data_IF_552703838322
#
_entry.id   IF_552703838322
#
_cell.length_a   1.000
_cell.length_b   1.000
_cell.length_c   1.000
_cell.angle_alpha   90.00
_cell.angle_beta   90.00
_cell.angle_gamma   90.00
#
_symmetry.space_group_name_H-M   'P 1'
#
loop_
_entity.id
_entity.type
_entity.pdbx_description
1 polymer ?
#
# COMPACT_ATOMS: atom_id res chain seq x y z
N UNK A 1 18.22 -2.34 -0.54
CA UNK A 1 18.25 -2.95 -2.15
C UNK A 1 17.41 -2.26 -2.80
N UNK A 2 17.53 -1.43 -4.12
CA UNK A 2 16.30 -0.67 -4.74
C UNK A 2 16.33 -1.57 -5.26
N UNK A 3 14.63 -1.61 -5.93
CA UNK A 3 13.50 -2.38 -7.11
C UNK A 3 13.46 -1.15 -7.66
N UNK A 4 12.22 -1.66 -8.63
CA UNK A 4 11.48 -0.66 -9.35
C UNK A 4 10.20 -1.27 -9.23
N UNK A 5 9.10 0.20 -9.56
CA UNK A 5 7.50 -0.22 -8.98
C UNK A 5 7.12 0.92 -10.67
N UNK A 6 6.41 -0.03 -11.04
CA UNK A 6 5.69 0.89 -12.23
C UNK A 6 3.88 0.74 -11.68
N UNK A 7 3.79 2.00 -11.86
CA UNK A 7 2.12 2.36 -12.34
C UNK A 7 1.82 2.63 -13.78
N UNK A 8 0.40 2.37 -14.13
CA UNK A 8 -0.53 3.12 -15.45
C UNK A 8 -1.58 3.74 -14.40
N UNK A 9 -2.03 4.95 -14.69
CA UNK A 9 -3.12 6.06 -14.15
C UNK A 9 -3.30 6.80 -15.69
N UNK A 10 -4.93 6.53 -16.04
CA UNK A 10 -5.50 7.47 -16.93
C UNK A 10 -4.51 7.91 -18.17
N UNK A 11 -3.83 6.67 -18.90
CA UNK A 11 -2.59 6.82 -19.48
C UNK A 11 -1.46 7.01 -19.34
N UNK A 12 -1.14 7.38 -18.45
CA UNK A 12 -0.19 7.86 -18.12
C UNK A 12 0.89 6.82 -17.18
N UNK A 13 2.19 6.57 -17.40
CA UNK A 13 3.03 5.33 -17.11
C UNK A 13 4.08 6.43 -15.98
N UNK A 14 4.17 5.73 -15.03
CA UNK A 14 5.23 6.16 -13.63
C UNK A 14 5.92 5.17 -13.65
N UNK A 15 7.44 5.34 -13.22
CA UNK A 15 8.24 4.81 -12.54
C UNK A 15 8.78 5.11 -11.56
N UNK A 16 8.78 4.42 -10.26
CA UNK A 16 9.21 4.44 -9.09
C UNK A 16 10.16 3.71 -8.55
N UNK A 17 11.01 4.38 -7.62
CA UNK A 17 11.97 3.47 -7.12
C UNK A 17 11.52 2.93 -5.55
N UNK A 18 11.40 1.82 -4.77
CA UNK A 18 11.68 1.43 -3.75
C UNK A 18 12.50 0.65 -2.90
N UNK A 19 12.50 1.04 -1.84
CA UNK A 19 13.54 0.28 -1.06
C UNK A 19 12.40 -0.18 0.27
N UNK A 20 12.68 -1.59 0.80
CA UNK A 20 11.87 -2.03 2.31
C UNK A 20 13.16 -2.48 3.30
N UNK A 21 12.65 -2.55 4.42
CA UNK A 21 12.78 -3.02 5.51
C UNK A 21 12.13 -3.97 6.33
N UNK A 22 12.22 -4.89 7.17
CA UNK A 22 11.34 -5.51 8.10
C UNK A 22 11.97 -5.53 9.65
N UNK A 23 11.30 -4.67 10.43
CA UNK A 23 11.38 -4.33 11.75
C UNK A 23 10.09 -4.92 12.43
N UNK A 24 10.45 -5.42 13.74
CA UNK A 24 9.86 -5.66 14.71
C UNK A 24 9.05 -4.08 15.52
N UNK A 25 7.57 -3.59 15.32
CA UNK A 25 7.14 -2.27 15.85
C UNK A 25 5.69 -2.61 16.77
N UNK A 26 6.45 -2.37 18.30
CA UNK A 26 5.54 -2.23 19.68
C UNK A 26 4.08 -1.75 19.16
N UNK A 27 4.20 -0.64 18.43
CA UNK A 27 3.08 0.76 18.29
C UNK A 27 2.22 -0.64 17.37
N UNK A 28 2.45 -1.60 16.28
CA UNK A 28 1.85 -2.37 15.95
C UNK A 28 1.77 -3.84 15.84
N UNK A 29 2.51 -4.10 17.72
CA UNK A 29 2.69 -5.62 17.61
C UNK A 29 3.07 -6.52 17.07
N UNK A 30 3.56 -6.66 16.07
CA UNK A 30 4.31 -7.42 15.50
C UNK A 30 5.35 -6.76 14.43
N UNK A 31 5.75 -7.96 13.34
CA UNK A 31 6.54 -7.57 12.02
C UNK A 31 6.05 -6.49 10.66
N UNK A 32 6.48 -5.36 10.91
CA UNK A 32 6.14 -4.62 9.84
C UNK A 32 7.07 -4.66 8.61
N UNK A 33 6.67 -4.06 7.28
CA UNK A 33 7.24 -4.35 6.21
C UNK A 33 7.14 -2.78 6.16
N UNK A 34 8.34 -2.05 6.04
CA UNK A 34 8.16 -0.33 5.96
C UNK A 34 8.59 0.07 4.41
N UNK A 35 7.93 0.18 3.90
CA UNK A 35 8.35 0.53 2.14
C UNK A 35 8.47 1.85 2.12
N UNK A 36 9.81 3.01 1.40
CA UNK A 36 9.80 4.03 1.06
C UNK A 36 9.84 4.16 -0.68
N UNK A 37 9.03 4.67 -0.76
CA UNK A 37 8.89 4.93 -2.32
C UNK A 37 9.00 6.53 -3.04
N UNK A 38 9.91 6.29 -4.10
CA UNK A 38 10.23 7.87 -4.98
C UNK A 38 10.57 8.05 -5.75
N UNK A 39 10.74 8.83 -6.80
CA UNK A 39 10.76 8.70 -8.26
C UNK A 39 12.38 9.52 -8.41
N UNK A 40 12.79 9.15 -9.49
CA UNK A 40 15.14 9.06 -9.56
C UNK A 40 14.86 10.38 -9.30
N UNK A 41 16.24 10.65 -8.37
CA UNK A 41 16.51 12.33 -8.90
C UNK A 41 15.67 13.08 -7.24
N UNK A 42 14.55 12.09 -6.50
CA UNK A 42 14.00 12.90 -5.52
C UNK A 42 14.42 12.19 -4.03
N UNK A 43 15.29 11.13 -4.07
CA UNK A 43 15.45 10.59 -3.09
C UNK A 43 15.30 11.49 -1.48
N UNK A 44 16.14 12.58 -1.51
CA UNK A 44 16.16 13.32 -0.19
C UNK A 44 15.35 14.41 0.02
N UNK A 45 14.37 14.61 -1.08
CA UNK A 45 13.52 15.79 -1.43
C UNK A 45 11.73 15.06 -1.31
N UNK A 46 11.64 13.82 -1.52
CA UNK A 46 10.01 13.36 -1.33
C UNK A 46 9.91 12.25 -1.00
N UNK A 47 9.49 11.20 -0.33
CA UNK A 47 9.11 10.09 -0.58
C UNK A 47 7.65 9.42 -0.28
N UNK A 48 7.06 8.26 -0.46
CA UNK A 48 5.66 8.06 -0.18
C UNK A 48 6.29 6.51 0.64
N UNK A 49 4.90 6.66 2.21
CA UNK A 49 5.68 5.58 2.60
C UNK A 49 4.60 4.73 2.54
N UNK A 50 4.64 3.73 2.54
CA UNK A 50 3.53 2.59 2.96
C UNK A 50 4.53 1.17 3.95
N UNK A 51 3.30 0.97 4.82
CA UNK A 51 3.48 0.05 5.59
C UNK A 51 2.34 -1.33 5.60
N UNK A 52 3.51 -2.46 6.15
CA UNK A 52 2.32 -3.90 5.67
C UNK A 52 3.15 -4.29 7.31
N UNK A 53 1.69 -4.72 8.21
CA UNK A 53 2.24 -5.62 9.32
C UNK A 53 1.89 -6.76 8.96
N UNK A 54 2.46 -7.97 9.27
CA UNK A 54 2.49 -9.46 9.61
C UNK A 54 1.01 -9.83 10.35
N UNK A 55 0.68 -10.94 9.98
CA UNK A 55 -0.91 -11.59 10.33
C UNK A 55 -0.18 -12.42 10.70
N UNK A 56 -1.04 -12.75 12.32
CA UNK A 56 -0.58 -14.12 13.01
C UNK A 56 -1.09 -15.21 12.46
N UNK A 57 -2.18 -15.22 11.28
CA UNK A 57 -2.42 -16.54 10.18
C UNK A 57 -1.37 -16.52 9.42
N UNK A 58 -0.26 -16.20 9.11
CA UNK A 58 0.65 -16.19 8.14
C UNK A 58 0.35 -16.00 6.57
N UNK A 59 -0.78 -15.58 6.40
CA UNK A 59 -1.13 -15.38 5.09
C UNK A 59 -1.85 -14.07 4.12
N UNK A 60 -1.73 -13.39 5.32
CA UNK A 60 -1.86 -12.06 5.25
C UNK A 60 -1.26 -11.15 5.58
N UNK A 61 -0.96 -10.00 5.10
CA UNK A 61 -0.09 -8.83 5.46
C UNK A 61 -1.24 -7.37 5.37
N UNK A 62 -1.51 -6.48 6.73
CA UNK A 62 -2.34 -5.94 7.18
C UNK A 62 -1.34 -4.33 6.52
N UNK A 63 -2.26 -3.52 6.12
CA UNK A 63 -1.84 -1.70 5.54
C UNK A 63 -2.19 -1.24 6.92
N UNK A 64 -1.28 -0.95 7.63
CA UNK A 64 -1.35 -0.16 8.96
C UNK A 64 -1.00 1.34 8.21
N UNK A 65 0.06 1.65 7.13
CA UNK A 65 -0.15 3.10 7.37
C UNK A 65 -0.19 3.23 5.45
N UNK A 66 0.01 4.12 5.06
CA UNK A 66 -0.66 4.34 3.31
C UNK A 66 -0.49 6.09 3.55
N UNK A 67 1.00 6.59 3.76
CA UNK A 67 1.18 7.88 3.84
C UNK A 67 0.76 8.80 2.55
N UNK A 68 -0.07 10.16 2.68
CA UNK A 68 -0.75 10.77 2.04
C UNK A 68 0.35 11.82 1.74
N UNK A 69 1.37 11.86 0.71
CA UNK A 69 2.35 12.54 0.16
C UNK A 69 1.69 14.20 0.80
N UNK A 70 2.85 14.68 1.49
CA UNK A 70 2.39 15.64 2.28
C UNK A 70 2.48 17.77 1.62
N UNK A 71 3.34 16.66 0.41
CA UNK A 71 3.51 17.92 -0.80
C UNK A 71 2.29 17.69 -2.31
N UNK A 72 1.66 16.72 -1.75
CA UNK A 72 0.60 16.16 -2.98
C UNK A 72 1.10 16.07 -4.47
N UNK A 73 2.67 16.11 -4.60
CA UNK A 73 3.63 15.45 -5.56
C UNK A 73 2.67 14.04 -6.29
N UNK A 74 2.54 13.23 -5.63
CA UNK A 74 2.39 11.84 -5.97
C UNK A 74 0.78 11.74 -6.57
N UNK A 75 -0.03 12.53 -5.58
CA UNK A 75 -1.54 12.14 -5.62
C UNK A 75 -1.94 12.02 -7.63
N UNK A 76 -2.81 11.16 -7.37
CA UNK A 76 -3.47 10.95 -9.14
C UNK A 76 -2.12 9.46 -9.64
N UNK A 77 -1.31 9.80 -9.40
CA UNK A 77 -0.03 8.56 -9.86
C UNK A 77 -0.23 6.95 -9.70
N UNK A 78 -1.08 6.98 -8.94
CA UNK A 78 -1.89 5.51 -8.68
C UNK A 78 -0.95 4.76 -7.84
N UNK A 79 0.30 5.32 -6.92
CA UNK A 79 1.07 3.91 -6.12
C UNK A 79 0.62 3.28 -5.03
N UNK A 80 -0.30 3.36 -4.22
CA UNK A 80 -1.12 2.62 -3.75
C UNK A 80 -1.28 1.50 -3.95
N UNK A 81 -2.24 1.68 -5.19
CA UNK A 81 -2.87 0.68 -5.82
C UNK A 81 -1.37 -0.62 -6.47
N UNK A 82 -0.81 0.04 -7.15
CA UNK A 82 0.51 -0.55 -7.82
C UNK A 82 1.61 -1.16 -6.05
N UNK A 83 1.61 -0.85 -5.50
CA UNK A 83 2.30 -1.20 -4.14
C UNK A 83 1.37 -2.25 -3.45
N UNK A 84 -0.18 -2.13 -3.03
CA UNK A 84 -0.65 -3.39 -2.98
C UNK A 84 -0.71 -4.88 -3.95
N UNK A 85 -0.83 -4.15 -5.32
CA UNK A 85 -0.87 -5.57 -6.40
C UNK A 85 0.79 -6.16 -6.15
N UNK A 86 1.65 -4.99 -6.09
CA UNK A 86 3.20 -5.90 -6.24
C UNK A 86 3.60 -6.28 -4.82
N UNK A 87 3.17 -6.32 -3.43
CA UNK A 87 3.34 -6.67 -2.59
C UNK A 87 2.48 -7.94 -2.44
N UNK A 88 1.49 -8.31 -3.17
CA UNK A 88 0.54 -9.46 -2.91
C UNK A 88 1.50 -10.32 -3.47
N UNK A 89 1.87 -10.09 -4.92
CA UNK A 89 2.82 -10.57 -5.94
C UNK A 89 4.08 -11.01 -5.28
N UNK A 90 4.78 -10.14 -4.50
CA UNK A 90 5.92 -10.01 -4.45
C UNK A 90 6.13 -11.35 -3.27
N UNK A 91 5.62 -11.31 -2.37
CA UNK A 91 5.38 -12.10 -0.81
C UNK A 91 4.22 -13.32 -1.01
N UNK A 92 3.44 -13.54 -2.07
CA UNK A 92 2.54 -14.50 -2.06
C UNK A 92 1.26 -14.06 -0.82
N UNK A 93 1.26 -13.38 -0.25
CA UNK A 93 0.45 -13.35 0.70
C UNK A 93 -1.07 -11.91 0.36
N UNK A 94 -1.74 -11.93 1.27
CA UNK A 94 -3.29 -11.48 0.53
C UNK A 94 -2.71 -10.07 1.53
N UNK A 95 -3.11 -9.23 0.84
CA UNK A 95 -3.29 -7.16 1.64
C UNK A 95 -4.24 -7.32 1.78
N UNK A 96 -4.60 -7.03 3.05
CA UNK A 96 -5.66 -6.88 3.77
C UNK A 96 -6.18 -5.06 4.66
N UNK A 97 -6.86 -4.37 4.45
CA UNK A 97 -7.13 -3.04 5.04
C UNK A 97 -8.29 -2.86 5.72
N UNK A 98 -8.50 -2.94 7.06
CA UNK A 98 -9.45 -2.70 8.15
C UNK A 98 -10.41 -1.28 7.21
N UNK A 99 -11.69 -1.31 7.89
CA UNK A 99 -12.72 -0.21 7.51
C UNK A 99 -12.30 1.44 8.40
N UNK A 100 -11.99 0.73 9.73
CA UNK A 100 -11.63 1.23 10.93
C UNK A 100 -11.33 2.79 11.07
N UNK A 101 -11.48 3.66 12.19
CA UNK A 101 -11.91 5.04 12.14
C UNK A 101 -10.63 5.55 11.73
N UNK A 102 -9.48 4.99 11.24
CA UNK A 102 -8.10 5.95 11.03
C UNK A 102 -7.90 5.78 9.75
N UNK A 103 -8.85 4.89 9.09
CA UNK A 103 -8.56 4.88 7.71
C UNK A 103 -9.18 6.11 6.67
N UNK A 104 -8.28 7.08 6.38
CA UNK A 104 -9.14 8.26 6.07
C UNK A 104 -10.29 7.84 5.05
N UNK A 105 -11.15 8.50 4.88
CA UNK A 105 -12.50 8.46 4.05
C UNK A 105 -11.86 8.43 2.56
N UNK A 106 -11.18 9.22 2.52
CA UNK A 106 -10.06 9.40 0.97
C UNK A 106 -9.37 8.18 0.54
N UNK A 107 -8.75 7.56 1.30
CA UNK A 107 -7.87 6.50 1.12
C UNK A 107 -8.70 5.13 0.95
N UNK A 108 -10.22 5.05 1.63
CA UNK A 108 -11.04 4.26 1.20
C UNK A 108 -11.59 4.73 0.08
N UNK A 109 -11.94 5.63 -0.26
CA UNK A 109 -12.78 6.05 -1.60
C UNK A 109 -12.29 6.01 -2.75
N UNK A 110 -10.91 6.23 -3.03
CA UNK A 110 -9.55 6.67 -3.93
C UNK A 110 -8.98 5.39 -4.32
N UNK A 111 -8.70 4.20 -3.38
CA UNK A 111 -7.89 3.15 -3.53
C UNK A 111 -9.07 1.99 -3.18
N UNK A 112 -9.65 1.42 -2.02
CA UNK A 112 -10.05 0.55 -1.94
C UNK A 112 -11.52 0.30 -2.34
N UNK A 113 -12.10 1.23 -2.83
CA UNK A 113 -13.43 0.95 -3.45
C UNK A 113 -13.16 0.81 -5.02
N UNK A 114 -11.90 1.68 -5.54
CA UNK A 114 -11.41 1.90 -6.90
C UNK A 114 -10.94 0.15 -7.52
N UNK A 115 -10.28 -0.40 -6.67
CA UNK A 115 -9.49 -1.15 -7.12
C UNK A 115 -11.29 -2.70 -6.46
N UNK A 116 -12.27 -2.58 -5.84
CA UNK A 116 -13.06 -3.17 -5.46
C UNK A 116 -14.15 -3.55 -6.96
N UNK A 117 -14.60 -2.31 -7.66
CA UNK A 117 -14.99 -2.12 -8.72
C UNK A 117 -13.81 -2.41 -9.91
N UNK A 118 -13.20 -2.65 -9.81
CA UNK A 118 -11.95 -3.16 -11.08
C UNK A 118 -11.92 -4.59 -10.37
N UNK A 119 -12.14 -5.11 -9.64
CA UNK A 119 -12.35 -6.49 -9.28
C UNK A 119 -10.33 -7.09 -9.02
N UNK A 120 -9.87 -6.26 -8.39
CA UNK A 120 -8.82 -6.86 -7.50
C UNK A 120 -8.65 -6.70 -5.61
N UNK A 121 -9.87 -6.66 -5.54
CA UNK A 121 -10.22 -6.63 -3.98
C UNK A 121 -11.65 -6.66 -3.74
N UNK A 122 -11.78 -8.12 -2.59
CA UNK A 122 -12.92 -7.76 -2.40
C UNK A 122 -13.39 -7.44 -0.66
N UNK A 123 -14.48 -7.09 -0.23
CA UNK A 123 -14.80 -6.54 0.93
C UNK A 123 -15.69 -7.80 1.75
N UNK A 124 -15.01 -8.21 2.88
CA UNK A 124 -15.71 -8.74 3.94
C UNK A 124 -16.79 -8.42 4.95
N UNK A 125 -17.99 -7.99 4.37
CA UNK A 125 -18.85 -7.08 5.19
C UNK A 125 -18.51 -8.59 7.07
N UNK A 126 -18.54 -9.61 7.28
CA UNK A 126 -18.38 -10.00 8.65
C UNK A 126 -17.02 -9.61 8.86
N UNK A 127 -16.22 -9.54 8.46
CA UNK A 127 -14.88 -8.89 9.09
C UNK A 127 -14.30 -8.03 8.93
N UNK A 128 -15.37 -6.32 8.76
CA UNK A 128 -15.09 -5.03 8.38
C UNK A 128 -13.32 -4.96 7.36
N UNK A 129 -13.20 -5.83 6.78
CA UNK A 129 -11.71 -5.67 5.74
C UNK A 129 -12.14 -5.60 4.64
N UNK A 130 -11.29 -4.87 3.07
CA UNK A 130 -10.90 -5.53 1.95
C UNK A 130 -9.72 -5.95 1.95
N UNK A 131 -9.79 -7.13 0.85
CA UNK A 131 -8.43 -8.14 0.87
C UNK A 131 -8.38 -8.20 -0.84
N UNK A 132 -7.21 -8.30 -1.16
CA UNK A 132 -6.53 -8.55 -2.54
C UNK A 132 -7.47 -10.40 -2.97
N UNK A 133 -8.17 -10.04 -4.28
CA UNK A 133 -8.70 -11.52 -4.85
C UNK A 133 -7.45 -12.13 -5.31
#
# INVERSE_FOLDING_TARGET
MTSILYTSKNENNYTFLYSFQQEYLEAHDGNVLIFEIWEVGKEELDKFSFMLREMENGTDLKVVDLFSDSKKYYLGKGISRAMILHCKNLFKKRIISERGKKNYEEARTKVWELMKSNGEVAYSESKDFYFTI
#
